data_IF_697409322971
#
_entry.id   IF_697409322971
#
_cell.length_a   1.000
_cell.length_b   1.000
_cell.length_c   1.000
_cell.angle_alpha   90.00
_cell.angle_beta   90.00
_cell.angle_gamma   90.00
#
_symmetry.space_group_name_H-M   'P 1'
#
loop_
_entity.id
_entity.type
_entity.pdbx_description
1 polymer ?
#
# COMPACT_ATOMS: atom_id res chain seq x y z
N UNK A 1 -32.69 8.82 -24.89
CA UNK A 1 -32.03 9.72 -24.08
C UNK A 1 -30.72 9.49 -22.74
N UNK A 2 -29.93 8.69 -24.15
CA UNK A 2 -29.00 7.81 -23.57
C UNK A 2 -27.46 8.18 -23.77
N UNK A 3 -27.25 9.61 -24.36
CA UNK A 3 -26.19 9.91 -25.14
C UNK A 3 -24.80 10.63 -24.08
N UNK A 4 -25.34 10.85 -23.05
CA UNK A 4 -24.30 12.07 -21.46
C UNK A 4 -23.82 11.08 -21.02
N UNK A 5 -23.89 9.78 -20.51
CA UNK A 5 -23.16 8.89 -19.90
C UNK A 5 -21.70 8.55 -20.17
N UNK A 6 -21.33 8.53 -21.35
CA UNK A 6 -20.30 7.91 -21.67
C UNK A 6 -19.21 9.15 -22.16
N UNK A 7 -19.45 10.53 -21.79
CA UNK A 7 -18.55 11.86 -21.62
C UNK A 7 -18.21 11.97 -19.66
N UNK A 8 -19.14 11.49 -18.75
CA UNK A 8 -19.05 11.56 -17.38
C UNK A 8 -17.49 10.28 -17.28
N UNK A 9 -17.75 9.05 -18.08
CA UNK A 9 -17.42 8.16 -17.66
C UNK A 9 -15.68 8.39 -18.54
N UNK A 10 -15.77 8.74 -19.56
CA UNK A 10 -14.51 9.09 -19.80
C UNK A 10 -13.64 10.12 -19.04
N UNK A 11 -14.26 10.95 -18.70
CA UNK A 11 -13.59 12.34 -17.98
C UNK A 11 -12.99 11.57 -16.78
N UNK A 12 -13.88 11.25 -16.36
CA UNK A 12 -13.54 10.47 -14.52
C UNK A 12 -12.39 9.20 -14.86
N UNK A 13 -12.15 8.41 -15.70
CA UNK A 13 -11.40 7.56 -16.55
C UNK A 13 -10.05 8.48 -16.57
N UNK A 14 -10.22 9.57 -17.71
CA UNK A 14 -8.95 10.12 -17.99
C UNK A 14 -8.42 11.13 -16.50
N UNK A 15 -9.22 11.84 -15.71
CA UNK A 15 -8.89 12.02 -14.62
C UNK A 15 -8.02 11.33 -13.62
N UNK A 16 -8.35 9.71 -13.25
CA UNK A 16 -8.15 9.06 -12.40
C UNK A 16 -6.84 8.78 -13.23
N UNK A 17 -6.53 8.10 -13.91
CA UNK A 17 -5.23 7.79 -15.14
C UNK A 17 -4.37 9.03 -15.21
N UNK A 18 -4.49 9.91 -15.21
CA UNK A 18 -3.79 11.47 -15.10
C UNK A 18 -3.02 11.46 -13.81
N UNK A 19 -4.24 11.48 -13.15
CA UNK A 19 -3.81 11.56 -11.58
C UNK A 19 -2.88 10.26 -10.57
N UNK A 20 -3.06 9.16 -11.18
CA UNK A 20 -2.56 8.14 -10.74
C UNK A 20 -1.23 8.29 -11.39
N UNK A 21 -0.97 8.46 -12.68
CA UNK A 21 0.32 7.97 -13.19
C UNK A 21 0.97 9.14 -12.82
N UNK A 22 0.58 10.76 -13.00
CA UNK A 22 1.33 11.71 -12.51
C UNK A 22 1.89 12.18 -11.19
N UNK A 23 1.07 11.64 -10.08
CA UNK A 23 1.15 10.85 -8.53
C UNK A 23 2.73 9.94 -8.65
N UNK A 24 2.56 8.78 -9.42
CA UNK A 24 3.26 7.71 -9.60
C UNK A 24 4.53 8.29 -9.66
N UNK A 25 4.88 9.39 -11.14
CA UNK A 25 5.87 9.92 -11.79
C UNK A 25 6.50 10.76 -10.84
N UNK A 26 5.68 11.69 -10.30
CA UNK A 26 6.25 12.58 -9.47
C UNK A 26 7.08 12.38 -8.20
N UNK A 27 6.51 11.13 -8.12
CA UNK A 27 7.16 10.68 -6.31
C UNK A 27 8.34 9.62 -6.97
N UNK A 28 8.41 9.30 -7.92
CA UNK A 28 9.53 8.32 -8.21
C UNK A 28 10.74 9.69 -8.64
N UNK A 29 10.32 10.66 -9.50
CA UNK A 29 11.07 11.74 -9.96
C UNK A 29 11.47 12.73 -8.78
N UNK A 30 11.27 12.73 -7.32
CA UNK A 30 11.86 14.03 -6.56
C UNK A 30 11.83 12.85 -5.34
N UNK A 31 12.15 11.82 -5.04
CA UNK A 31 12.92 11.25 -4.25
C UNK A 31 14.47 11.18 -3.78
N UNK A 32 14.88 12.26 -3.42
CA UNK A 32 16.19 12.84 -2.78
C UNK A 32 16.51 11.84 -1.81
N UNK A 33 17.47 11.11 -1.92
CA UNK A 33 17.94 10.15 -0.70
C UNK A 33 18.20 11.02 0.71
N UNK A 34 18.94 12.33 0.46
CA UNK A 34 18.52 13.32 1.59
C UNK A 34 17.61 14.14 2.10
N UNK A 35 16.78 13.86 1.30
CA UNK A 35 15.52 14.73 1.40
C UNK A 35 14.24 13.35 2.17
N UNK A 36 14.75 12.09 2.47
CA UNK A 36 14.26 10.87 2.46
C UNK A 36 14.29 10.66 3.86
N UNK A 37 13.80 9.73 4.85
CA UNK A 37 13.01 9.32 6.33
C UNK A 37 14.08 8.02 5.92
N UNK A 38 15.05 7.47 5.78
CA UNK A 38 15.89 6.53 5.57
C UNK A 38 16.35 5.93 6.86
N UNK A 39 16.36 5.91 8.37
CA UNK A 39 16.83 5.12 9.45
C UNK A 39 17.38 3.53 9.04
N UNK A 40 18.51 3.91 8.49
CA UNK A 40 19.31 2.55 8.33
C UNK A 40 20.00 2.03 9.78
N UNK A 41 19.70 0.85 10.50
CA UNK A 41 20.65 0.40 11.34
C UNK A 41 21.60 -0.62 11.30
N UNK A 42 23.19 -0.23 12.04
CA UNK A 42 24.27 -1.12 11.72
C UNK A 42 23.73 -2.75 12.00
N UNK A 43 22.99 -2.41 13.37
CA UNK A 43 22.91 -3.62 14.08
C UNK A 43 21.85 -4.41 14.09
N UNK A 44 21.52 -5.33 13.85
CA UNK A 44 19.67 -6.08 14.03
C UNK A 44 19.37 -5.92 15.49
N UNK A 45 18.25 -5.83 15.43
CA UNK A 45 17.81 -5.94 16.66
C UNK A 45 17.50 -7.64 17.36
N UNK A 46 17.68 -7.10 18.71
CA UNK A 46 17.66 -8.88 19.52
C UNK A 46 16.65 -9.78 19.18
N UNK A 47 15.26 -8.72 19.40
CA UNK A 47 14.23 -9.27 18.73
C UNK A 47 13.51 -9.66 17.79
N UNK A 48 14.15 -9.39 17.07
CA UNK A 48 14.32 -9.78 15.30
C UNK A 48 14.97 -11.53 15.03
N UNK A 49 13.92 -12.08 15.50
CA UNK A 49 14.17 -13.54 14.94
C UNK A 49 14.55 -14.35 13.88
N UNK A 50 13.73 -13.37 12.66
CA UNK A 50 13.62 -14.26 11.14
C UNK A 50 14.94 -12.94 10.54
N UNK A 51 15.51 -13.66 9.82
CA UNK A 51 16.28 -12.90 8.78
C UNK A 51 15.52 -12.01 7.77
N UNK A 52 14.54 -12.11 7.34
CA UNK A 52 13.82 -11.08 5.99
C UNK A 52 13.21 -10.06 7.41
N UNK A 53 12.75 -9.68 8.69
CA UNK A 53 12.72 -9.03 9.92
C UNK A 53 13.59 -8.06 10.15
N UNK A 54 14.83 -8.93 10.28
CA UNK A 54 16.07 -8.23 10.38
C UNK A 54 16.51 -7.45 9.43
N UNK A 55 16.27 -7.65 8.10
CA UNK A 55 16.73 -7.16 6.88
C UNK A 55 15.91 -5.65 6.69
N UNK A 56 14.33 -6.28 7.15
CA UNK A 56 13.24 -5.33 6.73
C UNK A 56 13.81 -3.96 7.78
N UNK A 57 13.90 -3.98 9.11
CA UNK A 57 14.41 -2.92 10.35
C UNK A 57 15.73 -2.27 9.96
N UNK A 58 16.73 -3.32 9.64
CA UNK A 58 18.16 -2.99 9.69
C UNK A 58 18.36 -1.12 8.09
N UNK A 59 17.63 -2.40 7.19
CA UNK A 59 16.98 -1.54 5.86
C UNK A 59 15.92 -0.22 6.07
N UNK A 60 15.56 -0.05 7.24
CA UNK A 60 14.71 1.39 7.37
C UNK A 60 13.41 1.14 6.84
N UNK A 61 12.72 -0.22 6.99
CA UNK A 61 11.62 -0.35 5.88
C UNK A 61 10.41 -0.37 6.70
N UNK A 62 10.98 -0.73 8.10
CA UNK A 62 9.84 -0.53 9.35
C UNK A 62 10.31 0.07 10.11
N UNK A 63 9.47 -0.03 11.29
CA UNK A 63 9.66 0.65 12.70
C UNK A 63 8.79 -0.06 13.61
N UNK A 64 9.17 -1.24 14.77
CA UNK A 64 8.25 -1.50 15.69
C UNK A 64 8.00 -0.34 16.26
N UNK A 65 6.21 0.06 16.77
CA UNK A 65 5.95 0.39 17.77
C UNK A 65 4.95 0.05 19.00
N UNK A 66 4.75 -1.06 18.83
CA UNK A 66 4.54 -2.37 19.86
C UNK A 66 4.69 -3.54 19.63
N UNK A 67 4.50 -4.40 20.83
CA UNK A 67 4.26 -5.94 20.18
C UNK A 67 3.18 -5.68 19.24
N UNK A 68 3.71 -6.72 18.21
CA UNK A 68 2.71 -6.94 17.00
C UNK A 68 2.58 -6.21 15.80
N UNK A 69 2.87 -4.76 16.07
CA UNK A 69 2.85 -3.74 15.36
C UNK A 69 3.82 -3.28 14.67
N UNK A 70 3.46 -2.33 13.76
CA UNK A 70 4.92 -2.01 13.26
C UNK A 70 4.22 -0.85 11.84
N UNK A 71 5.07 0.26 12.22
CA UNK A 71 4.98 1.10 11.38
C UNK A 71 5.87 0.88 9.72
N UNK A 72 5.39 1.20 8.97
CA UNK A 72 5.90 0.95 7.68
C UNK A 72 6.78 2.48 7.58
N UNK A 73 7.64 2.70 6.81
CA UNK A 73 8.82 3.78 6.41
C UNK A 73 8.53 4.05 5.17
N UNK A 74 8.96 5.47 4.50
CA UNK A 74 9.05 5.88 3.27
C UNK A 74 8.92 4.45 2.09
N UNK A 75 10.15 3.96 2.28
CA UNK A 75 10.90 2.62 1.21
C UNK A 75 10.00 1.30 1.18
N UNK A 76 9.66 1.23 2.80
CA UNK A 76 8.62 0.26 3.26
C UNK A 76 7.37 0.31 2.25
N UNK A 77 6.80 1.94 2.70
CA UNK A 77 5.37 2.07 2.16
C UNK A 77 5.93 1.61 0.51
N UNK A 78 6.86 1.89 -0.50
CA UNK A 78 6.77 2.04 -1.73
C UNK A 78 6.78 0.66 -2.30
N UNK A 79 7.75 -0.13 -1.63
CA UNK A 79 7.87 -1.65 -1.67
C UNK A 79 6.30 -2.14 -1.48
N UNK A 80 5.48 -2.19 -0.55
CA UNK A 80 4.20 -2.39 -0.54
C UNK A 80 3.07 -2.12 -0.94
N UNK A 81 3.41 -0.90 -1.05
CA UNK A 81 2.24 -0.81 -2.84
C UNK A 81 2.89 -1.20 -3.93
N UNK A 82 3.79 -1.73 -4.00
CA UNK A 82 3.98 -2.44 -5.49
C UNK A 82 3.43 -3.78 -5.19
N UNK A 83 3.85 -4.51 -4.29
CA UNK A 83 3.22 -5.57 -3.87
C UNK A 83 1.66 -5.35 -4.09
N UNK A 84 0.92 -4.75 -3.38
CA UNK A 84 -0.21 -4.64 -3.79
C UNK A 84 -1.12 -4.48 -4.98
N UNK A 85 0.04 -4.08 -5.78
CA UNK A 85 -0.40 -3.04 -7.01
C UNK A 85 -0.40 -4.36 -7.96
N UNK A 86 0.73 -5.40 -7.87
CA UNK A 86 0.81 -6.76 -8.32
C UNK A 86 -0.49 -7.58 -7.96
N UNK A 87 -0.67 -7.37 -6.72
CA UNK A 87 -1.75 -8.16 -6.32
C UNK A 87 -2.83 -8.08 -7.07
N UNK A 88 -3.58 -6.70 -7.04
CA UNK A 88 -4.57 -6.15 -7.45
C UNK A 88 -4.61 -6.51 -9.02
N UNK A 89 -3.99 -6.50 -9.86
CA UNK A 89 -3.70 -6.81 -11.36
C UNK A 89 -4.02 -8.08 -11.28
N UNK A 90 -2.95 -9.00 -10.71
CA UNK A 90 -3.26 -10.92 -10.41
C UNK A 90 -5.01 -10.96 -11.14
N UNK A 91 -5.36 -10.77 -9.38
CA UNK A 91 -6.72 -10.51 -8.91
C UNK A 91 -7.74 -10.12 -9.49
N UNK A 92 -7.41 -8.93 -10.50
CA UNK A 92 -8.60 -8.71 -11.61
C UNK A 92 -8.58 -9.56 -13.12
N UNK A 93 -7.14 -9.74 -12.78
CA UNK A 93 -7.05 -10.58 -14.75
C UNK A 93 -7.58 -12.18 -13.86
N UNK A 94 -7.70 -12.64 -13.11
CA UNK A 94 -8.50 -13.35 -12.52
C UNK A 94 -10.18 -13.17 -12.12
N UNK A 95 -10.74 -12.42 -12.57
CA UNK A 95 -12.14 -11.95 -12.50
C UNK A 95 -12.57 -11.30 -11.47
N UNK A 96 -11.85 -11.37 -9.89
CA UNK A 96 -12.10 -10.92 -9.10
C UNK A 96 -12.69 -9.40 -9.03
N UNK A 97 -13.39 -9.30 -7.67
CA UNK A 97 -13.96 -7.43 -7.86
C UNK A 97 -13.37 -7.03 -6.26
N UNK A 98 -12.76 -6.03 -6.26
CA UNK A 98 -12.42 -5.83 -5.18
C UNK A 98 -13.66 -4.62 -4.53
N UNK A 99 -13.61 -5.33 -2.96
CA UNK A 99 -14.41 -4.37 -2.23
C UNK A 99 -13.77 -4.01 -1.18
N UNK A 100 -14.15 -2.64 -0.30
CA UNK A 100 -13.29 -1.68 0.63
C UNK A 100 -14.32 -2.05 1.19
N UNK A 101 -14.26 -2.84 2.58
CA UNK A 101 -14.74 -3.06 3.87
C UNK A 101 -14.33 -2.73 5.28
N UNK A 102 -15.17 -2.11 6.18
CA UNK A 102 -14.70 -1.28 7.12
C UNK A 102 -14.19 -1.73 7.56
N UNK A 103 -13.27 -1.19 8.41
CA UNK A 103 -12.31 -2.04 9.55
C UNK A 103 -13.32 -2.25 10.97
N UNK A 104 -14.35 -1.79 11.47
CA UNK A 104 -14.88 -2.01 12.63
C UNK A 104 -16.28 -2.34 11.68
N UNK A 105 -16.24 -3.77 12.77
CA UNK A 105 -17.53 -4.72 11.76
C UNK A 105 -18.71 -4.73 13.05
N UNK A 106 -19.99 -4.81 12.94
CA UNK A 106 -20.56 -4.72 14.05
C UNK A 106 -20.55 -6.61 14.64
N UNK A 107 -20.96 -6.57 15.98
CA UNK A 107 -20.55 -8.06 16.69
C UNK A 107 -21.82 -9.29 16.13
N UNK A 108 -22.89 -8.61 15.64
CA UNK A 108 -24.02 -9.41 15.40
C UNK A 108 -23.89 -9.59 13.51
N UNK A 109 -22.85 -9.35 13.20
CA UNK A 109 -22.61 -10.21 11.98
C UNK A 109 -21.36 -11.44 12.13
N UNK A 110 -20.67 -10.71 12.80
CA UNK A 110 -19.71 -11.98 13.41
C UNK A 110 -20.58 -13.30 14.38
N UNK A 111 -21.46 -12.92 15.35
CA UNK A 111 -22.23 -14.19 16.08
C UNK A 111 -23.14 -14.75 14.11
N UNK A 112 -23.42 -14.47 13.65
CA UNK A 112 -24.63 -15.09 12.38
C UNK A 112 -23.30 -15.67 11.39
N UNK A 113 -21.78 -15.38 11.59
CA UNK A 113 -20.64 -16.19 10.85
C UNK A 113 -20.59 -17.45 11.41
N UNK A 114 -20.80 -17.46 12.64
CA UNK A 114 -20.14 -18.64 13.67
C UNK A 114 -18.74 -18.62 13.97
#
# INVERSE_FOLDING_TARGET
MIKNYNVFLLVIINIQLNYTGAILLRNIQQMKWSQTLIPTLKESPAEAEIDSHKLMIRAGLIRRITSGAYAYLPLGTLALNKVISIVREEMNRAGAVEVFLPALQPLDLLEESG
#
